data_IF_531218841889
#
_entry.id   IF_531218841889
#
_cell.length_a   1.000
_cell.length_b   1.000
_cell.length_c   1.000
_cell.angle_alpha   90.00
_cell.angle_beta   90.00
_cell.angle_gamma   90.00
#
_symmetry.space_group_name_H-M   'P 1'
#
loop_
_entity.id
_entity.type
_entity.pdbx_description
1 polymer ?
#
# COMPACT_ATOMS: atom_id res chain seq x y z
N UNK A 1 8.30 10.01 -9.69
CA UNK A 1 9.30 9.19 -8.13
C UNK A 1 9.06 10.08 -7.02
N UNK A 2 8.80 9.22 -6.15
CA UNK A 2 8.26 10.16 -4.74
C UNK A 2 9.13 9.03 -3.62
N UNK A 3 9.55 10.02 -2.55
CA UNK A 3 9.56 9.18 -1.17
C UNK A 3 8.47 9.48 -0.39
N UNK A 4 7.83 7.96 -0.07
CA UNK A 4 6.80 7.90 1.15
C UNK A 4 7.03 7.11 1.88
N UNK A 5 6.32 7.64 3.27
CA UNK A 5 7.00 7.40 4.81
C UNK A 5 5.25 6.98 5.31
N UNK A 6 5.09 5.67 6.06
CA UNK A 6 4.12 5.29 6.67
C UNK A 6 4.68 5.39 8.33
N UNK A 7 4.44 6.16 9.13
CA UNK A 7 4.33 6.04 10.38
C UNK A 7 4.48 5.04 11.02
N UNK A 8 4.86 4.78 12.09
CA UNK A 8 4.44 3.45 13.00
C UNK A 8 3.67 3.70 13.60
N UNK A 9 2.92 1.87 13.09
CA UNK A 9 1.65 1.71 13.38
C UNK A 9 0.61 2.30 12.12
N UNK A 10 1.31 2.75 11.06
CA UNK A 10 0.38 3.42 9.98
C UNK A 10 -0.02 2.18 8.91
N UNK A 11 -1.22 2.62 8.35
CA UNK A 11 -1.64 1.96 7.21
C UNK A 11 -1.76 2.84 6.11
N UNK A 12 -1.26 2.55 4.73
CA UNK A 12 -1.82 3.00 3.24
C UNK A 12 -3.19 1.58 3.06
N UNK A 13 -4.52 2.59 3.44
CA UNK A 13 -5.44 1.92 2.92
C UNK A 13 -5.55 1.05 1.78
N UNK A 14 -6.15 0.15 1.62
CA UNK A 14 -6.87 -0.22 0.55
C UNK A 14 -7.08 0.43 -1.18
N UNK A 15 -6.54 0.45 -2.04
CA UNK A 15 -6.78 0.80 -2.79
C UNK A 15 -6.39 0.50 -4.32
N UNK A 16 -6.80 0.97 -5.20
CA UNK A 16 -6.74 0.32 -6.58
C UNK A 16 -6.28 1.57 -7.35
N UNK A 17 -4.53 1.01 -8.24
CA UNK A 17 -4.61 1.84 -9.95
C UNK A 17 -4.67 1.63 -10.43
N UNK A 18 -5.77 2.45 -11.45
CA UNK A 18 -6.74 1.24 -12.37
C UNK A 18 -6.11 1.83 -13.84
N UNK A 19 -5.25 2.63 -13.81
CA UNK A 19 -4.70 2.73 -14.93
C UNK A 19 -2.95 2.69 -15.45
N UNK A 20 -2.23 2.34 -14.26
CA UNK A 20 -1.08 2.67 -14.32
C UNK A 20 -0.33 1.55 -13.27
N UNK A 21 1.44 1.29 -13.22
CA UNK A 21 1.57 0.40 -12.28
C UNK A 21 2.71 1.59 -11.31
N UNK A 22 2.71 0.64 -10.51
CA UNK A 22 3.67 1.15 -9.12
C UNK A 22 4.74 0.45 -8.92
N UNK A 23 5.82 0.87 -8.69
CA UNK A 23 6.98 0.27 -7.94
C UNK A 23 7.06 0.31 -6.79
N UNK A 24 7.84 -0.01 -5.58
CA UNK A 24 8.31 0.29 -4.49
C UNK A 24 9.44 -0.16 -4.11
N UNK A 25 10.24 0.80 -3.44
CA UNK A 25 11.78 -0.12 -3.29
C UNK A 25 11.94 0.33 -1.54
N UNK A 26 11.79 -0.33 -0.71
CA UNK A 26 11.50 -0.27 0.46
C UNK A 26 13.05 0.09 1.23
N UNK A 27 13.25 1.11 1.57
CA UNK A 27 14.82 1.85 2.10
C UNK A 27 14.89 1.45 3.75
N UNK A 28 14.17 1.80 4.82
CA UNK A 28 13.54 1.18 5.63
C UNK A 28 12.57 0.69 6.17
N UNK A 29 12.53 -0.37 7.17
CA UNK A 29 11.41 -0.78 8.06
C UNK A 29 10.91 -1.73 7.51
N UNK A 30 9.60 -2.36 8.02
CA UNK A 30 8.39 -3.48 7.65
C UNK A 30 7.62 -3.48 7.08
N UNK A 31 6.87 -3.78 6.29
CA UNK A 31 5.61 -3.58 5.94
C UNK A 31 4.80 -5.17 5.44
N UNK A 32 3.37 -5.32 5.92
CA UNK A 32 3.29 -6.24 4.87
C UNK A 32 1.94 -5.87 4.33
N UNK A 33 2.16 -6.16 3.00
CA UNK A 33 1.42 -6.04 1.86
C UNK A 33 0.34 -7.10 1.39
N UNK A 34 -1.00 -6.61 1.74
CA UNK A 34 -2.19 -7.33 1.40
C UNK A 34 -2.22 -7.00 0.32
N UNK A 35 -2.95 -7.96 -0.35
CA UNK A 35 -3.41 -7.66 -2.07
C UNK A 35 -4.04 -8.73 -2.38
N UNK A 36 -5.09 -8.69 -3.95
CA UNK A 36 -6.57 -9.40 -4.71
C UNK A 36 -7.61 -8.74 -3.99
N UNK A 37 -8.81 -9.23 -4.32
CA UNK A 37 -9.77 -8.70 -4.31
C UNK A 37 -10.16 -8.73 -2.56
N UNK A 38 -10.10 -9.65 -2.08
CA UNK A 38 -10.81 -9.32 -0.61
C UNK A 38 -9.23 -9.17 -0.07
N UNK A 39 -8.39 -8.81 -0.30
CA UNK A 39 -6.93 -8.74 1.00
C UNK A 39 -6.41 -10.02 0.66
N UNK A 40 -7.05 -11.09 0.13
CA UNK A 40 -6.63 -12.47 0.68
C UNK A 40 -5.64 -13.34 0.86
N UNK A 41 -4.45 -12.03 0.07
CA UNK A 41 -2.99 -12.54 -0.38
C UNK A 41 -1.81 -11.66 0.34
N UNK A 42 -1.00 -12.30 1.05
CA UNK A 42 -0.24 -11.19 1.81
C UNK A 42 1.07 -11.69 1.58
N UNK A 43 2.27 -10.58 1.98
CA UNK A 43 3.69 -10.57 1.47
C UNK A 43 4.53 -9.75 2.55
N UNK A 44 4.93 -10.13 3.38
CA UNK A 44 6.15 -9.41 4.23
C UNK A 44 7.37 -8.98 3.26
N UNK A 45 7.26 -7.64 3.70
CA UNK A 45 8.62 -7.33 2.88
C UNK A 45 9.29 -5.74 3.86
N UNK A 46 10.54 -6.00 3.67
CA UNK A 46 11.90 -5.46 4.19
C UNK A 46 12.85 -4.63 3.96
N UNK A 47 13.72 -3.79 3.75
CA UNK A 47 14.63 -2.89 3.19
C UNK A 47 15.43 -3.45 2.82
N UNK A 48 15.36 -3.00 1.49
CA UNK A 48 16.20 -3.83 0.59
C UNK A 48 15.13 -4.64 -0.83
N UNK A 49 13.78 -4.79 -0.42
CA UNK A 49 12.71 -5.73 -0.91
C UNK A 49 12.35 -4.66 -2.04
N UNK A 50 12.07 -5.08 -2.81
CA UNK A 50 10.67 -4.52 -4.31
C UNK A 50 9.81 -4.92 -4.67
N UNK A 51 8.81 -3.93 -4.72
CA UNK A 51 7.26 -4.31 -4.52
C UNK A 51 6.69 -4.05 -6.12
N UNK A 52 6.38 -4.69 -6.50
CA UNK A 52 5.29 -4.16 -8.18
C UNK A 52 3.95 -4.25 -7.97
N UNK A 53 3.21 -3.15 -8.15
CA UNK A 53 1.47 -3.32 -8.00
C UNK A 53 1.27 -3.27 -9.72
N UNK A 54 0.75 -4.16 -9.68
CA UNK A 54 -0.27 -4.34 -11.20
C UNK A 54 -1.36 -3.16 -11.09
N UNK A 55 -1.68 -2.63 -11.97
CA UNK A 55 -3.19 -2.29 -12.44
C UNK A 55 -4.40 -2.80 -12.11
N UNK A 56 -5.03 -2.14 -11.68
CA UNK A 56 -6.56 -3.10 -11.24
C UNK A 56 -6.13 -3.77 -9.93
N UNK A 57 -5.58 -4.40 -9.34
CA UNK A 57 -5.27 -4.88 -8.31
C UNK A 57 -5.34 -4.28 -6.92
N UNK A 58 -6.31 -4.83 -6.08
CA UNK A 58 -6.27 -3.67 -5.01
C UNK A 58 -5.54 -4.53 -4.02
N UNK A 59 -4.61 -3.45 -3.44
CA UNK A 59 -3.85 -3.87 -1.96
C UNK A 59 -4.02 -2.47 -0.99
N UNK A 60 -3.25 -2.88 0.26
CA UNK A 60 -3.17 -2.63 1.39
C UNK A 60 -1.68 -2.72 1.98
N UNK A 61 -1.00 -1.79 2.56
CA UNK A 61 0.22 -1.88 2.99
C UNK A 61 0.06 -1.29 4.51
N UNK A 62 0.76 -2.68 5.17
CA UNK A 62 0.48 -2.06 6.89
C UNK A 62 2.16 -1.90 7.20
N UNK A 63 2.47 -1.05 8.00
CA UNK A 63 3.54 -0.76 8.97
C UNK A 63 3.88 -1.81 10.09
N UNK A 64 4.62 -2.77 9.81
CA UNK A 64 4.73 -3.72 10.94
C UNK A 64 4.97 -3.56 12.37
N UNK A 65 5.83 -2.49 12.28
CA UNK A 65 6.20 -1.83 13.77
C UNK A 65 5.53 -0.49 14.18
N UNK A 66 5.18 -0.63 15.34
CA UNK A 66 4.85 0.45 16.33
C UNK A 66 5.72 1.59 17.16
N UNK A 67 7.08 1.25 16.75
CA UNK A 67 7.99 2.24 17.05
C UNK A 67 8.66 3.07 15.57
N UNK A 68 9.20 2.29 14.55
CA UNK A 68 9.82 2.95 13.76
C UNK A 68 8.87 3.09 12.15
N UNK A 69 9.54 3.79 11.65
CA UNK A 69 8.47 4.36 10.48
C UNK A 69 8.90 3.38 9.65
N UNK A 70 8.73 3.31 8.37
CA UNK A 70 8.49 2.78 7.14
C UNK A 70 9.05 3.71 5.89
N UNK A 71 10.04 3.54 5.25
CA UNK A 71 10.04 4.64 4.47
C UNK A 71 10.58 3.80 3.21
N UNK A 72 10.13 4.51 2.17
CA UNK A 72 9.78 3.52 0.08
C UNK A 72 10.39 5.14 -0.58
N UNK A 73 10.72 4.43 -1.57
CA UNK A 73 11.19 5.02 -2.63
C UNK A 73 10.15 4.79 -3.76
N UNK A 74 9.09 5.70 -4.44
CA UNK A 74 7.77 5.20 -5.12
C UNK A 74 7.71 5.51 -5.97
N UNK A 75 7.66 4.98 -7.64
CA UNK A 75 7.77 5.01 -8.68
C UNK A 75 6.67 4.49 -9.27
N UNK A 76 6.06 5.21 -10.26
CA UNK A 76 4.77 5.20 -11.33
C UNK A 76 4.71 5.31 -12.61
N UNK A 77 4.50 4.33 -13.28
CA UNK A 77 4.08 5.01 -14.94
C UNK A 77 3.23 5.89 -15.33
N UNK A 78 2.58 6.77 -14.45
CA UNK A 78 1.85 7.61 -14.64
C UNK A 78 1.99 8.92 -13.79
N UNK A 79 1.68 9.71 -14.49
CA UNK A 79 2.41 10.96 -13.69
C UNK A 79 0.81 11.69 -12.88
N UNK A 80 -0.59 11.30 -13.46
CA UNK A 80 -1.55 11.62 -13.03
C UNK A 80 -2.09 10.21 -12.44
N UNK A 81 -1.55 10.27 -11.83
CA UNK A 81 -2.54 8.83 -10.86
C UNK A 81 -3.57 9.45 -9.26
N UNK A 82 -3.32 10.50 -9.54
CA UNK A 82 -4.47 10.90 -8.31
C UNK A 82 -5.33 11.02 -9.15
N UNK A 83 -5.67 10.91 -10.45
CA UNK A 83 -7.09 10.59 -10.62
C UNK A 83 -7.55 9.76 -11.35
N UNK A 84 -6.36 8.33 -10.86
CA UNK A 84 -6.97 6.68 -10.88
C UNK A 84 -6.94 6.35 -9.97
N UNK A 85 -6.86 6.82 -9.03
CA UNK A 85 -7.09 6.08 -7.94
C UNK A 85 -8.03 5.17 -7.08
N UNK A 86 -8.44 4.06 -6.78
CA UNK A 86 -9.99 4.13 -6.57
C UNK A 86 -9.85 3.50 -4.92
N UNK A 87 -10.61 4.12 -4.17
CA UNK A 87 -10.81 3.60 -2.65
C UNK A 87 -11.13 2.12 -2.96
N UNK A 88 -10.60 1.05 -1.84
CA UNK A 88 -10.82 -0.49 -1.92
C UNK A 88 -11.85 -0.25 -0.45
N UNK A 89 -12.37 -1.46 -0.11
CA UNK A 89 -12.89 -1.81 1.15
C UNK A 89 -12.01 -2.00 2.08
N UNK A 90 -11.48 -1.58 3.85
CA UNK A 90 -10.18 -2.17 4.21
C UNK A 90 -11.27 -1.74 5.82
N UNK A 91 -10.80 -3.26 6.85
CA UNK A 91 -11.71 -3.53 7.40
C UNK A 91 -10.66 -2.62 8.47
N UNK A 92 -9.31 -1.66 7.87
CA UNK A 92 -8.90 -1.15 8.82
C UNK A 92 -9.05 0.78 8.90
N UNK A 93 -9.61 0.52 7.61
CA UNK A 93 -9.96 2.15 7.32
C UNK A 93 -11.22 2.57 8.59
N UNK A 94 -10.21 4.43 8.94
CA UNK A 94 -11.50 4.23 10.16
C UNK A 94 -12.84 4.61 9.55
N UNK A 95 -14.05 4.31 10.27
CA UNK A 95 -15.63 4.38 9.61
C UNK A 95 -15.80 3.55 8.90
N UNK A 96 -15.02 2.23 8.69
CA UNK A 96 -15.28 2.02 7.40
C UNK A 96 -15.69 0.04 7.77
N UNK A 97 -15.99 0.43 9.19
CA UNK A 97 -16.43 -0.82 10.43
C UNK A 97 -18.45 -1.07 9.56
N UNK A 98 -18.34 -0.05 9.38
CA UNK A 98 -19.56 -0.12 9.34
C UNK A 98 -19.71 -1.47 8.19
N UNK A 99 -19.05 -1.74 8.22
CA UNK A 99 -18.95 -3.00 7.46
C UNK A 99 -18.84 -4.13 8.16
N UNK A 100 -18.56 -3.14 8.70
CA UNK A 100 -18.22 -4.18 8.44
C UNK A 100 -18.60 -4.11 8.94
N UNK A 101 -18.95 -4.08 8.74
CA UNK A 101 -19.00 -4.79 8.65
C UNK A 101 -18.94 -4.55 8.39
#
# INVERSE_FOLDING_TARGET
MNVATIPPGGVAFAHIHVDFEVMLYILEGAVRHEYGPSLEHQVDNVAGDFIFIEPGVPHEVCNLSATEPVVAVVARSDASEWEHIVDHPSRRRPGSTSAGT
#
